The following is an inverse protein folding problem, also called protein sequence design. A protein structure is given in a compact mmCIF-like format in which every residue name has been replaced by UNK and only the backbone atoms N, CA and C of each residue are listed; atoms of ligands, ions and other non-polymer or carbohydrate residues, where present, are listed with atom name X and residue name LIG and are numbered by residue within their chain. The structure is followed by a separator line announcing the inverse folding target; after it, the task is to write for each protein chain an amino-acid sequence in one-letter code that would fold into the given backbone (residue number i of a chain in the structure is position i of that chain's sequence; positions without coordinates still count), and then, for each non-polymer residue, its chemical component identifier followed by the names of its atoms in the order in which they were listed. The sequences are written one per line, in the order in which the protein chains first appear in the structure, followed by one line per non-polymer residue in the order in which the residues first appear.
data_IF_568912632948
#
_entry.id   IF_568912632948
#
_cell.length_a   1.000
_cell.length_b   1.000
_cell.length_c   1.000
_cell.angle_alpha   90.00
_cell.angle_beta   90.00
_cell.angle_gamma   90.00
#
_symmetry.space_group_name_H-M   'P 1'
#
loop_
_entity.id
_entity.type
_entity.pdbx_description
1 polymer ?
#
# COMPACT_ATOMS: atom_id res chain seq x y z
N UNK A 1 -11.63 -12.54 -8.67
CA UNK A 1 -12.25 -13.81 -8.49
C UNK A 1 -12.82 -14.70 -10.01
N UNK A 2 -13.23 -16.03 -9.37
CA UNK A 2 -13.41 -16.91 -10.84
C UNK A 2 -14.84 -16.10 -11.01
N UNK A 3 -15.65 -15.53 -11.02
CA UNK A 3 -16.44 -15.06 -11.40
C UNK A 3 -17.37 -15.82 -12.46
N UNK A 4 -17.52 -17.20 -11.84
CA UNK A 4 -18.56 -18.08 -12.43
C UNK A 4 -19.69 -18.96 -11.74
N UNK A 5 -20.50 -19.24 -12.17
CA UNK A 5 -21.42 -19.83 -11.41
C UNK A 5 -22.60 -18.64 -10.05
N UNK A 6 -22.69 -18.81 -9.25
CA UNK A 6 -23.20 -18.02 -8.45
C UNK A 6 -22.59 -16.44 -8.42
N UNK A 7 -21.28 -16.47 -8.30
CA UNK A 7 -20.52 -15.30 -8.48
C UNK A 7 -20.43 -14.83 -9.44
N UNK A 8 -21.24 -15.32 -10.45
CA UNK A 8 -21.34 -14.51 -11.95
C UNK A 8 -22.29 -13.56 -12.02
N UNK A 9 -23.69 -14.42 -11.63
CA UNK A 9 -25.01 -13.55 -11.29
C UNK A 9 -24.83 -12.82 -10.39
N UNK A 10 -24.52 -12.75 -9.11
CA UNK A 10 -24.30 -11.46 -7.93
C UNK A 10 -23.36 -10.36 -8.99
N UNK A 11 -22.40 -10.76 -9.42
CA UNK A 11 -21.60 -9.68 -10.03
C UNK A 11 -21.54 -9.05 -11.69
N UNK A 12 -22.58 -9.92 -12.15
CA UNK A 12 -23.19 -9.65 -13.47
C UNK A 12 -22.36 -8.48 -14.22
N UNK A 13 -22.66 -7.28 -13.99
CA UNK A 13 -21.94 -6.08 -14.29
C UNK A 13 -21.00 -6.05 -14.26
N UNK A 14 -19.63 -6.52 -13.56
CA UNK A 14 -18.51 -7.01 -13.61
C UNK A 14 -17.89 -8.29 -14.53
N UNK A 15 -18.70 -8.94 -14.33
CA UNK A 15 -18.62 -10.56 -15.50
C UNK A 15 -18.29 -9.88 -16.72
N UNK A 16 -19.66 -9.23 -17.12
CA UNK A 16 -19.49 -8.75 -18.28
C UNK A 16 -18.55 -8.22 -18.87
N UNK A 17 -17.82 -6.75 -17.77
CA UNK A 17 -16.23 -6.28 -18.43
C UNK A 17 -14.96 -6.95 -18.29
N UNK A 18 -15.05 -8.20 -18.10
CA UNK A 18 -13.95 -9.26 -18.47
C UNK A 18 -13.35 -9.04 -19.38
N UNK A 19 -12.19 -9.03 -19.56
CA UNK A 19 -11.49 -8.95 -21.30
C UNK A 19 -11.02 -10.19 -21.60
N UNK A 20 -10.84 -11.18 -20.87
CA UNK A 20 -10.85 -12.37 -21.06
C UNK A 20 -12.21 -13.31 -20.91
N UNK A 21 -13.50 -12.97 -21.57
CA UNK A 21 -14.60 -14.02 -22.28
C UNK A 21 -14.06 -15.23 -22.46
N UNK A 22 -13.15 -15.90 -23.01
CA UNK A 22 -12.95 -16.42 -23.69
C UNK A 22 -11.95 -18.11 -22.17
N UNK A 23 -12.27 -17.34 -21.55
CA UNK A 23 -11.45 -18.14 -20.23
C UNK A 23 -11.33 -18.98 -19.98
N UNK A 24 -10.85 -19.96 -19.64
CA UNK A 24 -10.56 -21.83 -19.31
C UNK A 24 -11.52 -22.13 -17.86
N UNK A 25 -12.11 -23.50 -17.62
CA UNK A 25 -12.81 -23.68 -16.47
C UNK A 25 -11.83 -23.36 -15.58
N UNK A 26 -11.75 -22.72 -14.45
CA UNK A 26 -10.77 -22.34 -13.36
C UNK A 26 -10.09 -20.95 -13.39
N UNK A 27 -9.94 -20.23 -14.75
CA UNK A 27 -9.39 -18.62 -14.64
C UNK A 27 -9.90 -18.05 -14.50
N UNK A 28 -9.25 -17.26 -13.50
CA UNK A 28 -9.23 -15.88 -13.04
C UNK A 28 -10.41 -15.16 -14.00
N UNK A 29 -11.60 -14.03 -14.05
CA UNK A 29 -12.00 -12.72 -14.47
C UNK A 29 -10.85 -11.92 -14.63
N UNK A 30 -10.59 -11.57 -15.52
CA UNK A 30 -9.46 -10.13 -15.70
C UNK A 30 -10.31 -8.78 -15.95
N UNK A 31 -10.81 -8.73 -14.97
CA UNK A 31 -11.60 -7.22 -15.29
C UNK A 31 -10.62 -5.21 -14.45
N UNK A 32 -10.10 -4.73 -15.63
CA UNK A 32 -9.45 -3.74 -15.86
C UNK A 32 -9.94 -2.82 -14.99
N UNK A 33 -9.28 -2.49 -13.54
CA UNK A 33 -9.89 -1.52 -12.42
C UNK A 33 -9.80 -0.12 -13.50
N UNK A 34 -9.38 0.34 -14.45
CA UNK A 34 -8.99 1.29 -15.04
C UNK A 34 -9.90 1.69 -16.13
N UNK A 35 -11.15 0.53 -16.93
CA UNK A 35 -11.92 1.14 -17.57
C UNK A 35 -13.00 0.90 -16.40
N UNK A 36 -13.57 -0.27 -15.80
CA UNK A 36 -14.41 -0.24 -14.61
C UNK A 36 -14.88 0.82 -13.37
N UNK A 37 -14.06 1.46 -13.03
CA UNK A 37 -14.37 2.17 -12.30
C UNK A 37 -12.74 3.34 -12.28
N UNK A 38 -13.14 4.29 -13.49
CA UNK A 38 -12.23 5.09 -13.63
C UNK A 38 -12.29 6.08 -13.01
N UNK A 39 -13.37 6.67 -12.08
CA UNK A 39 -13.93 7.59 -11.11
C UNK A 39 -13.11 7.61 -9.97
N UNK A 40 -12.39 6.27 -9.24
CA UNK A 40 -12.10 5.63 -8.40
C UNK A 40 -10.51 5.57 -7.95
N UNK A 41 -10.03 5.90 -9.39
CA UNK A 41 -8.62 5.84 -9.69
C UNK A 41 -7.93 7.18 -9.00
N UNK A 42 -6.98 7.27 -8.32
CA UNK A 42 -6.08 8.55 -8.08
C UNK A 42 -5.39 8.74 -9.37
N UNK A 43 -5.56 9.62 -10.22
CA UNK A 43 -4.46 9.56 -11.35
C UNK A 43 -3.17 10.00 -11.29
N UNK A 44 -3.10 10.96 -10.14
CA UNK A 44 -1.80 10.58 -9.47
C UNK A 44 -1.71 10.99 -8.00
N UNK A 45 -0.61 10.41 -7.39
CA UNK A 45 -0.56 10.50 -6.00
C UNK A 45 0.49 11.19 -5.78
N UNK A 46 1.16 12.42 -5.07
CA UNK A 46 2.55 12.76 -4.44
C UNK A 46 2.35 11.96 -3.51
N UNK A 47 3.94 11.75 -3.64
CA UNK A 47 4.29 10.96 -2.25
C UNK A 47 5.13 12.04 -1.37
N UNK A 48 4.58 12.14 -0.22
CA UNK A 48 5.36 13.50 0.58
C UNK A 48 6.43 12.98 1.49
N UNK A 49 6.07 11.57 2.09
CA UNK A 49 7.12 11.08 2.80
C UNK A 49 6.83 9.35 3.02
N UNK A 50 8.16 9.34 3.55
CA UNK A 50 7.59 7.68 4.11
C UNK A 50 7.53 7.45 5.45
N UNK A 51 6.63 7.05 6.09
CA UNK A 51 6.48 6.14 7.48
C UNK A 51 6.63 4.92 7.98
N UNK A 52 7.55 4.65 8.81
CA UNK A 52 7.23 3.21 9.37
C UNK A 52 6.28 3.06 10.28
N UNK A 53 5.33 1.90 10.80
CA UNK A 53 4.73 1.95 12.02
C UNK A 53 5.28 1.15 12.62
N UNK A 54 5.75 1.20 14.05
CA UNK A 54 5.99 0.70 15.22
C UNK A 54 5.22 0.60 16.39
N UNK A 55 4.55 -0.72 16.55
CA UNK A 55 3.59 -0.58 18.00
C UNK A 55 4.70 -0.31 19.41
N UNK A 56 4.42 0.06 20.04
CA UNK A 56 5.48 0.61 21.37
C UNK A 56 4.66 0.06 22.34
N UNK A 57 3.24 -0.06 22.69
CA UNK A 57 2.50 -0.19 23.75
C UNK A 57 2.79 0.64 25.05
N UNK A 58 3.86 2.10 24.48
CA UNK A 58 3.33 3.31 25.54
C UNK A 58 2.21 3.87 25.43
N UNK A 59 2.07 4.82 26.19
CA UNK A 59 0.70 5.20 26.72
C UNK A 59 0.48 6.28 25.46
N UNK A 60 1.48 7.08 24.99
CA UNK A 60 1.08 7.95 23.83
C UNK A 60 1.79 7.76 22.39
N UNK A 61 1.28 8.06 21.62
CA UNK A 61 1.82 7.75 19.99
C UNK A 61 2.66 8.85 19.89
N UNK A 62 3.86 8.81 18.71
CA UNK A 62 4.44 9.67 18.68
C UNK A 62 4.86 9.37 17.23
N UNK A 63 5.26 10.71 16.50
CA UNK A 63 6.04 10.49 14.83
C UNK A 63 7.02 11.52 14.92
N UNK A 64 8.38 11.01 14.49
CA UNK A 64 9.55 11.91 15.05
C UNK A 64 10.29 10.99 13.45
N UNK A 65 11.35 12.07 13.84
CA UNK A 65 12.31 11.73 12.21
C UNK A 65 13.10 10.40 12.23
N UNK A 66 13.39 9.46 11.04
CA UNK A 66 13.64 8.51 11.03
C UNK A 66 15.06 7.98 10.35
N UNK A 67 15.89 7.36 11.19
CA UNK A 67 17.43 6.79 9.95
C UNK A 67 16.43 5.95 8.39
N UNK A 68 17.37 6.97 7.64
CA UNK A 68 17.40 6.00 5.99
C UNK A 68 17.47 4.92 6.15
N UNK A 69 17.69 4.15 6.98
CA UNK A 69 18.73 2.90 7.01
C UNK A 69 17.35 1.84 7.59
N UNK A 70 16.53 2.37 8.62
CA UNK A 70 15.29 2.05 9.39
C UNK A 70 14.09 2.14 8.20
N UNK A 71 14.10 2.97 7.59
CA UNK A 71 13.57 3.36 6.10
C UNK A 71 13.79 2.22 4.59
N UNK A 72 14.92 1.92 5.01
CA UNK A 72 15.00 0.76 3.86
C UNK A 72 14.69 -0.57 4.34
N UNK A 73 15.02 -0.95 5.69
CA UNK A 73 14.58 -2.13 6.58
C UNK A 73 13.03 -2.06 6.53
N UNK A 74 12.26 -1.35 6.68
CA UNK A 74 10.89 -0.98 6.88
C UNK A 74 9.82 -1.58 5.46
N UNK A 75 11.11 -0.58 4.69
CA UNK A 75 10.17 -0.68 2.80
C UNK A 75 10.59 -2.49 2.42
N UNK A 76 11.40 -3.01 3.13
CA UNK A 76 11.96 -4.25 2.46
C UNK A 76 10.86 -5.43 2.37
N UNK A 77 10.33 -5.38 1.20
CA UNK A 77 9.08 -5.58 0.48
C UNK A 77 9.32 -7.72 1.32
N UNK A 78 8.25 -8.41 1.39
CA UNK A 78 8.61 -9.34 2.14
C UNK A 78 8.78 -9.96 0.76
N UNK A 79 8.07 -10.54 -0.45
CA UNK A 79 8.44 -10.95 -1.74
C UNK A 79 9.99 -10.62 -1.99
N UNK A 80 10.68 -10.01 -1.85
CA UNK A 80 12.69 -9.94 -1.97
C UNK A 80 12.54 -11.26 -1.23
N UNK A 81 11.97 -11.56 -0.01
CA UNK A 81 12.97 -12.33 0.71
C UNK A 81 12.16 -13.82 0.70
N UNK A 82 11.37 -13.81 -0.43
CA UNK A 82 10.37 -14.92 -0.76
C UNK A 82 10.93 -15.17 -2.26
N UNK A 83 11.39 -14.31 -3.24
CA UNK A 83 11.19 -14.65 -4.54
C UNK A 83 12.94 -14.16 -4.45
N UNK A 84 13.88 -15.14 -4.68
CA UNK A 84 15.05 -14.57 -4.87
C UNK A 84 15.60 -14.22 -5.64
N UNK A 85 15.30 -13.19 -6.45
CA UNK A 85 15.27 -12.56 -8.02
C UNK A 85 15.34 -11.25 -7.76
N UNK A 86 15.65 -10.12 -8.64
CA UNK A 86 15.84 -9.31 -7.98
C UNK A 86 16.29 -8.31 -7.00
N UNK A 87 17.12 -8.62 -6.06
CA UNK A 87 17.60 -7.76 -4.62
C UNK A 87 17.84 -6.74 -5.01
N UNK A 88 18.60 -7.04 -5.79
CA UNK A 88 19.88 -5.48 -6.13
C UNK A 88 19.03 -4.33 -6.27
N UNK A 89 17.90 -4.72 -7.59
CA UNK A 89 17.00 -3.78 -7.89
C UNK A 89 15.76 -3.12 -6.71
N UNK A 90 15.77 -4.10 -5.54
CA UNK A 90 14.57 -3.50 -5.18
C UNK A 90 15.28 -3.26 -3.96
N UNK A 91 16.22 -3.51 -3.40
CA UNK A 91 17.02 -2.68 -2.36
C UNK A 91 17.54 -1.28 -3.25
N UNK A 92 18.32 -1.08 -4.83
CA UNK A 92 17.78 0.28 -4.87
C UNK A 92 16.99 1.28 -5.33
N UNK A 93 15.79 0.50 -5.40
CA UNK A 93 14.50 0.93 -5.07
C UNK A 93 14.39 1.41 -3.75
N UNK A 94 14.55 0.58 -3.08
CA UNK A 94 13.97 1.38 -1.73
C UNK A 94 15.34 2.27 -1.42
N UNK A 95 16.25 2.16 -1.50
CA UNK A 95 17.30 3.11 -1.18
C UNK A 95 17.16 4.57 -1.58
N UNK A 96 16.71 4.52 -2.73
CA UNK A 96 16.12 5.45 -4.08
C UNK A 96 15.30 6.74 -3.27
N UNK A 97 13.68 5.58 -2.95
CA UNK A 97 12.90 6.14 -1.73
C UNK A 97 13.62 6.83 -1.08
N UNK A 98 14.04 6.39 -0.02
CA UNK A 98 14.24 6.88 1.62
C UNK A 98 15.64 7.80 1.19
N UNK A 99 16.10 8.39 0.05
CA UNK A 99 17.03 9.20 0.10
C UNK A 99 15.96 10.20 -0.27
N UNK A 100 15.42 10.05 -1.41
CA UNK A 100 13.96 10.95 -1.92
C UNK A 100 13.44 11.68 -1.29
N UNK A 101 12.72 11.08 -0.36
CA UNK A 101 11.63 11.33 0.92
C UNK A 101 12.00 11.68 2.11
N UNK A 102 11.30 12.83 3.04
CA UNK A 102 11.50 12.37 4.23
C UNK A 102 11.02 11.39 4.79
N UNK A 103 12.03 10.95 5.97
CA UNK A 103 11.61 9.64 6.57
C UNK A 103 11.46 9.59 8.21
N UNK A 104 10.13 9.72 8.56
CA UNK A 104 9.46 9.11 9.78
C UNK A 104 8.92 7.92 10.43
N UNK A 105 9.49 7.96 11.78
CA UNK A 105 8.48 6.43 12.53
C UNK A 105 7.03 6.88 13.25
N UNK A 106 6.36 5.97 12.62
CA UNK A 106 5.12 6.58 13.69
C UNK A 106 5.15 5.02 15.01
N UNK A 107 5.93 5.81 16.18
CA UNK A 107 5.41 5.00 17.58
C UNK A 107 3.97 4.64 17.82
N UNK A 108 3.44 3.87 17.37
CA UNK A 108 2.24 3.87 17.73
C UNK A 108 2.09 3.24 19.47
N UNK A 109 1.40 4.14 20.12
CA UNK A 109 1.04 3.90 21.55
C UNK A 109 -0.18 2.57 22.00
N UNK A 110 -0.87 2.54 23.20
CA UNK A 110 -1.96 1.87 23.68
C UNK A 110 -3.67 2.42 23.21
N UNK A 111 -3.61 3.83 22.50
CA UNK A 111 -5.01 3.97 22.46
C UNK A 111 -4.97 4.45 20.98
N UNK A 112 -5.91 3.78 20.14
CA UNK A 112 -6.03 3.87 18.91
C UNK A 112 -6.76 4.81 18.34
N UNK A 113 -7.48 5.27 19.18
CA UNK A 113 -8.32 6.75 18.90
C UNK A 113 -7.15 7.94 18.85
N UNK A 114 -6.24 7.83 20.17
CA UNK A 114 -5.07 8.53 20.27
C UNK A 114 -4.07 8.87 18.90
N UNK A 115 -3.58 7.40 18.05
CA UNK A 115 -2.78 7.32 17.44
C UNK A 115 -3.18 7.94 16.26
N UNK A 116 -4.67 7.78 15.81
CA UNK A 116 -5.59 8.16 14.42
C UNK A 116 -5.34 9.84 14.32
N UNK A 117 -5.31 10.43 16.21
CA UNK A 117 -5.56 11.38 16.30
C UNK A 117 -3.84 12.38 15.63
N UNK A 118 -3.26 11.37 16.35
CA UNK A 118 -1.40 11.88 15.79
C UNK A 118 -1.56 11.85 14.12
N UNK A 119 -1.36 10.77 14.10
CA UNK A 119 -1.58 10.47 12.43
C UNK A 119 -2.31 11.50 11.56
N UNK A 120 -3.45 12.13 12.07
CA UNK A 120 -4.08 13.32 11.53
C UNK A 120 -3.07 14.33 11.52
N UNK A 121 -2.91 14.95 12.72
CA UNK A 121 -2.49 15.82 12.58
C UNK A 121 -0.84 15.97 12.08
N UNK A 122 -0.31 14.99 11.60
CA UNK A 122 0.81 14.98 10.72
C UNK A 122 0.59 15.05 9.51
N UNK A 123 -0.48 14.26 9.22
CA UNK A 123 -1.11 14.66 7.73
C UNK A 123 -1.24 16.16 7.17
N UNK A 124 -1.97 16.59 8.33
CA UNK A 124 -1.99 18.14 7.80
C UNK A 124 -0.85 19.02 7.81
N UNK A 125 0.16 18.60 8.13
CA UNK A 125 1.44 19.09 8.41
C UNK A 125 2.34 19.01 6.92
N UNK A 126 2.17 17.83 6.57
CA UNK A 126 2.75 17.19 5.39
C UNK A 126 1.68 18.33 4.01
N UNK A 127 0.84 18.76 4.11
CA UNK A 127 -0.19 19.34 3.17
C UNK A 127 0.35 20.93 3.28
N UNK A 128 0.79 21.37 4.19
CA UNK A 128 0.80 22.88 3.91
C UNK A 128 2.13 22.90 3.53
#
# INVERSE_FOLDING_TARGET
MKLTGMAEILFIGLAAQAVNRDRRPGEKALVPISTTIPDALVPQIAVKALVSCKLTGEDASTIRSASRFDMIRALSPSTSKILRTGHNEIFQQAASLSRSLPCHEFLIGNDPMEAATVLRGFVRELRA
#
